data_IF_958653439317
#
_entry.id   IF_958653439317
#
_cell.length_a   1.000
_cell.length_b   1.000
_cell.length_c   1.000
_cell.angle_alpha   90.00
_cell.angle_beta   90.00
_cell.angle_gamma   90.00
#
_symmetry.space_group_name_H-M   'P 1'
#
loop_
_entity.id
_entity.type
_entity.pdbx_description
1 polymer ?
#
# COMPACT_ATOMS: atom_id res chain seq x y z
N UNK A 1 4.35 -22.46 10.90
CA UNK A 1 4.07 -21.05 11.74
C UNK A 1 3.24 -20.59 11.19
N UNK A 2 2.01 -20.13 12.31
CA UNK A 2 0.88 -18.84 11.33
C UNK A 2 1.57 -17.69 11.19
N UNK A 3 1.87 -17.52 10.52
CA UNK A 3 2.04 -16.09 9.30
C UNK A 3 0.85 -15.54 9.51
N UNK A 4 0.83 -14.38 10.14
CA UNK A 4 -0.90 -13.47 9.90
C UNK A 4 -0.05 -12.40 8.77
N UNK A 5 -1.93 -11.90 8.02
CA UNK A 5 -1.78 -11.33 6.98
C UNK A 5 -0.60 -10.17 7.18
N UNK A 6 -1.54 -9.64 8.89
CA UNK A 6 -0.73 -8.10 8.85
C UNK A 6 0.90 -8.27 9.13
N UNK A 7 1.49 -9.37 9.28
CA UNK A 7 2.95 -9.19 9.35
C UNK A 7 3.68 -8.79 7.90
N UNK A 8 3.12 -8.71 6.91
CA UNK A 8 2.79 -8.25 5.29
C UNK A 8 2.94 -6.98 5.23
N UNK A 9 2.13 -6.25 6.34
CA UNK A 9 2.05 -4.63 6.07
C UNK A 9 3.00 -4.04 5.56
N UNK A 10 4.18 -3.83 5.92
CA UNK A 10 5.43 -2.82 5.75
C UNK A 10 6.34 -3.55 4.21
N UNK A 11 6.55 -4.53 4.02
CA UNK A 11 6.41 -5.00 2.88
C UNK A 11 5.67 -5.10 1.51
N UNK A 12 4.44 -4.71 2.04
CA UNK A 12 3.40 -4.36 0.86
C UNK A 12 3.48 -2.71 0.58
N UNK A 13 3.41 -2.35 1.71
CA UNK A 13 2.76 -0.72 1.78
C UNK A 13 4.54 0.23 1.55
N UNK A 14 5.39 -0.26 2.44
CA UNK A 14 6.94 0.78 2.10
C UNK A 14 7.89 0.12 0.40
N UNK A 15 7.84 -1.54 0.46
CA UNK A 15 8.95 -2.09 -0.75
C UNK A 15 7.81 -1.73 -1.80
N UNK A 16 6.82 -2.14 -1.84
CA UNK A 16 6.57 -2.44 -2.66
C UNK A 16 5.65 -1.00 -3.70
N UNK A 17 4.45 -0.80 -2.78
CA UNK A 17 4.22 0.95 -2.68
C UNK A 17 4.65 1.98 -3.19
N UNK A 18 5.71 2.43 -2.51
CA UNK A 18 6.54 3.38 -2.52
C UNK A 18 7.83 3.45 -3.59
N UNK A 19 8.26 2.04 -3.60
CA UNK A 19 8.89 1.62 -4.81
C UNK A 19 8.33 2.04 -6.40
N UNK A 20 7.35 1.58 -6.59
CA UNK A 20 6.18 1.60 -7.77
C UNK A 20 5.47 2.92 -7.75
N UNK A 21 5.30 3.39 -6.57
CA UNK A 21 4.76 5.26 -6.71
C UNK A 21 6.12 6.08 -7.06
N UNK A 22 7.23 5.89 -6.22
CA UNK A 22 8.52 6.49 -7.25
C UNK A 22 8.46 6.26 -8.29
N UNK A 23 8.50 5.05 -8.69
CA UNK A 23 8.96 4.72 -10.16
C UNK A 23 7.83 5.60 -11.62
N UNK A 24 6.64 4.96 -11.12
CA UNK A 24 5.64 5.83 -12.05
C UNK A 24 5.33 6.80 -12.02
N UNK A 25 5.21 7.69 -10.54
CA UNK A 25 5.01 8.75 -10.11
C UNK A 25 5.98 9.80 -10.11
N UNK A 26 6.80 9.35 -10.23
CA UNK A 26 8.08 10.95 -10.70
C UNK A 26 8.68 10.43 -12.41
N UNK A 27 7.77 9.33 -13.31
CA UNK A 27 8.51 9.07 -14.42
C UNK A 27 7.21 9.96 -15.18
N UNK A 28 5.66 9.76 -15.00
CA UNK A 28 4.68 9.96 -15.61
C UNK A 28 3.67 11.00 -14.61
N UNK A 29 3.86 11.04 -13.59
CA UNK A 29 3.53 12.09 -12.59
C UNK A 29 2.92 13.28 -12.80
N UNK A 30 1.90 13.62 -13.55
CA UNK A 30 1.63 14.76 -13.88
C UNK A 30 0.25 15.82 -13.33
N UNK A 31 -0.14 15.21 -12.24
CA UNK A 31 -1.53 15.23 -11.49
C UNK A 31 -1.00 15.06 -10.68
N UNK A 32 -1.00 15.96 -9.48
CA UNK A 32 -0.92 15.65 -7.91
C UNK A 32 -1.98 15.79 -6.94
N UNK A 33 -2.40 14.96 -5.63
CA UNK A 33 -3.24 15.25 -4.62
C UNK A 33 -3.26 16.64 -4.81
N UNK A 34 -4.71 17.67 -4.36
CA UNK A 34 -4.77 18.81 -3.79
C UNK A 34 -3.78 18.80 -2.37
N UNK A 35 -2.62 19.72 -2.17
CA UNK A 35 -2.17 20.27 -1.45
C UNK A 35 -1.15 19.08 -0.56
N UNK A 36 -0.81 18.35 -1.67
CA UNK A 36 0.07 16.89 -1.60
C UNK A 36 1.06 17.05 -2.78
N UNK A 37 2.49 16.05 -2.27
CA UNK A 37 3.68 15.44 -2.98
C UNK A 37 3.33 14.83 -4.05
N UNK A 38 2.20 13.90 -3.73
CA UNK A 38 1.82 12.58 -4.55
C UNK A 38 1.37 12.97 -5.37
N UNK A 39 1.37 11.62 -6.77
CA UNK A 39 0.65 12.10 -7.83
C UNK A 39 -0.21 10.92 -7.76
N UNK A 40 -1.79 11.03 -8.78
CA UNK A 40 -3.24 10.35 -8.61
C UNK A 40 -1.94 9.17 -9.34
N UNK A 41 -1.22 9.12 -10.75
CA UNK A 41 -1.15 7.95 -11.64
C UNK A 41 0.04 7.44 -10.22
N UNK A 42 0.81 7.95 -9.21
CA UNK A 42 1.89 7.08 -8.53
C UNK A 42 1.01 6.57 -7.71
N UNK A 43 0.30 7.00 -6.69
CA UNK A 43 -0.98 6.27 -5.85
C UNK A 43 -1.83 5.24 -6.33
N UNK A 44 -2.00 5.26 -7.91
CA UNK A 44 -2.47 4.26 -8.43
C UNK A 44 -1.58 3.04 -8.86
N UNK A 45 -0.51 3.00 -8.99
CA UNK A 45 0.53 2.60 -9.30
C UNK A 45 1.02 1.51 -7.68
N UNK A 46 1.07 2.62 -6.98
CA UNK A 46 1.37 2.10 -5.82
C UNK A 46 0.04 1.03 -5.54
N UNK A 47 -1.18 1.07 -5.63
CA UNK A 47 -2.19 0.39 -4.99
C UNK A 47 -1.92 -0.82 -5.96
N UNK A 48 -1.94 -0.61 -7.24
CA UNK A 48 -1.79 -1.99 -8.12
C UNK A 48 -0.75 -2.68 -7.87
N UNK A 49 0.16 -2.72 -7.85
CA UNK A 49 1.27 -3.38 -7.06
C UNK A 49 1.35 -4.16 -5.87
N UNK A 50 0.47 -3.34 -4.82
CA UNK A 50 0.52 -3.69 -3.87
C UNK A 50 -0.80 -5.05 -3.87
N UNK A 51 -1.46 -4.48 -4.80
CA UNK A 51 -2.78 -5.59 -4.81
C UNK A 51 -2.10 -6.96 -5.40
N UNK A 52 -1.16 -7.26 -6.36
CA UNK A 52 -0.93 -7.34 -7.42
C UNK A 52 0.36 -8.94 -6.23
N UNK A 53 0.89 -7.71 -5.50
CA UNK A 53 1.67 -8.76 -4.78
C UNK A 53 1.37 -9.80 -3.34
N UNK A 54 -0.42 -8.74 -3.00
CA UNK A 54 -0.89 -9.54 -2.14
C UNK A 54 -1.33 -10.57 -2.26
N UNK A 55 -2.17 -10.21 -3.99
CA UNK A 55 -2.96 -11.49 -4.83
C UNK A 55 -2.15 -13.16 -4.70
N UNK A 56 -0.37 -12.62 -5.07
CA UNK A 56 0.30 -13.72 -4.97
C UNK A 56 0.34 -13.94 -3.69
N UNK A 57 0.33 -13.38 -2.48
CA UNK A 57 1.18 -13.75 -1.25
C UNK A 57 -0.35 -14.63 -0.37
N UNK A 58 -1.32 -13.84 -0.83
CA UNK A 58 -2.68 -14.51 0.02
C UNK A 58 -3.14 -15.66 -0.96
N UNK A 59 -2.51 -16.51 -2.32
CA UNK A 59 -2.71 -17.69 -3.06
C UNK A 59 -2.17 -18.58 -1.99
N UNK A 60 -0.52 -17.97 -1.94
CA UNK A 60 0.24 -18.70 -1.19
C UNK A 60 0.12 -19.64 0.03
N UNK A 61 -0.76 -18.45 0.84
CA UNK A 61 -0.65 -18.78 2.03
C UNK A 61 -2.46 -19.33 1.92
N UNK A 62 -3.44 -19.20 1.11
CA UNK A 62 -4.61 -19.81 1.43
C UNK A 62 -5.19 -18.90 1.67
N UNK A 63 -5.42 -17.27 1.86
CA UNK A 63 -6.33 -16.68 2.81
C UNK A 63 -7.31 -15.97 1.50
N UNK A 64 -7.85 -15.21 2.16
CA UNK A 64 -9.03 -14.43 0.81
C UNK A 64 -8.52 -13.11 0.44
N UNK A 65 -7.92 -13.14 -0.76
CA UNK A 65 -7.00 -11.59 -1.40
C UNK A 65 -7.99 -10.62 -1.34
N UNK A 66 -9.49 -10.61 -0.99
CA UNK A 66 -10.19 -9.44 -0.93
C UNK A 66 -10.17 -9.05 0.73
N UNK A 67 -9.14 -9.60 1.72
CA UNK A 67 -9.27 -8.75 2.68
C UNK A 67 -7.92 -7.75 2.71
N UNK A 68 -7.19 -7.86 1.21
CA UNK A 68 -6.21 -6.72 1.34
C UNK A 68 -6.71 -5.49 0.46
N UNK A 69 -8.23 -5.64 0.23
CA UNK A 69 -8.61 -4.09 -0.43
C UNK A 69 -8.48 -2.61 0.04
N UNK A 70 -9.42 -3.57 1.47
CA UNK A 70 -9.82 -1.67 2.11
C UNK A 70 -8.34 -1.55 2.93
N UNK A 71 -7.36 -2.23 3.68
CA UNK A 71 -6.11 -1.89 4.39
C UNK A 71 -5.35 -1.01 3.10
N UNK A 72 -5.05 -2.44 1.98
CA UNK A 72 -4.26 -1.64 1.10
C UNK A 72 -4.85 -0.18 0.21
N UNK A 73 -5.88 0.28 0.21
CA UNK A 73 -6.55 1.11 -0.25
C UNK A 73 -6.30 2.47 0.71
N UNK A 74 -6.80 2.21 1.76
CA UNK A 74 -6.47 3.53 2.84
C UNK A 74 -5.16 3.39 3.48
N UNK A 75 -4.48 2.40 2.78
CA UNK A 75 -2.59 3.28 3.35
C UNK A 75 -2.05 3.81 2.28
N UNK A 76 -2.93 3.76 0.92
CA UNK A 76 -2.26 4.55 -0.18
C UNK A 76 -2.89 5.87 -0.26
N UNK A 77 -4.48 6.26 0.35
CA UNK A 77 -4.82 7.35 1.21
C UNK A 77 -3.73 8.02 1.91
N UNK A 78 -3.81 7.78 3.21
CA UNK A 78 -3.12 8.28 3.80
C UNK A 78 -0.99 8.59 2.76
N UNK A 79 -1.18 7.57 2.59
CA UNK A 79 0.25 8.03 1.68
C UNK A 79 -0.08 9.55 0.95
N UNK A 80 -1.17 9.50 0.22
CA UNK A 80 -1.56 10.88 -0.15
C UNK A 80 -1.45 12.03 0.65
N UNK A 81 -2.00 12.06 2.01
CA UNK A 81 -1.58 13.13 2.79
C UNK A 81 -0.89 12.94 3.64
N UNK A 82 0.01 12.51 4.12
CA UNK A 82 1.06 12.66 5.11
C UNK A 82 2.83 12.41 4.43
N UNK A 83 3.29 13.05 4.90
CA UNK A 83 4.51 13.85 4.28
C UNK A 83 5.66 13.34 4.85
N UNK A 84 5.81 13.18 6.16
CA UNK A 84 7.13 13.60 7.04
C UNK A 84 6.99 12.08 8.04
N UNK A 85 6.31 11.31 8.11
CA UNK A 85 5.82 10.06 8.73
C UNK A 85 5.76 8.52 8.39
N UNK A 86 5.46 8.70 7.23
CA UNK A 86 4.63 7.88 6.31
C UNK A 86 5.32 6.30 6.42
N UNK A 87 6.59 6.06 6.04
CA UNK A 87 7.03 4.97 6.30
C UNK A 87 6.51 4.12 7.63
N UNK A 88 6.52 5.04 8.63
CA UNK A 88 6.12 4.42 10.34
C UNK A 88 4.58 4.49 9.87
N UNK A 89 4.12 5.45 9.87
CA UNK A 89 2.31 5.24 10.09
C UNK A 89 1.53 4.68 9.40
N UNK A 90 1.92 4.45 7.98
CA UNK A 90 1.35 3.48 6.77
C UNK A 90 1.43 2.05 7.46
N UNK A 91 2.28 1.51 7.86
CA UNK A 91 2.45 0.17 7.67
C UNK A 91 1.96 -0.27 9.11
N UNK A 92 1.41 0.53 9.75
CA UNK A 92 0.91 0.31 11.60
C UNK A 92 -0.41 0.45 11.06
N UNK A 93 -0.82 1.60 10.16
CA UNK A 93 -2.42 1.36 9.99
C UNK A 93 -2.50 -0.29 9.09
N UNK A 94 -1.81 0.18 8.20
CA UNK A 94 -2.15 -1.34 7.61
C UNK A 94 -2.21 -2.57 8.16
N UNK A 95 -1.51 -2.85 9.10
CA UNK A 95 -1.46 -3.80 9.74
C UNK A 95 -2.27 -3.76 10.79
N UNK A 96 -3.07 -2.56 11.68
CA UNK A 96 -3.91 -2.90 12.09
C UNK A 96 -5.30 -3.18 11.67
N UNK A 97 -5.60 -2.07 10.61
CA UNK A 97 -6.74 -2.75 9.58
C UNK A 97 -7.28 -4.05 8.82
N UNK A 98 -5.44 -5.03 8.87
CA UNK A 98 -5.49 -6.16 8.12
C UNK A 98 -5.43 -6.95 9.87
N UNK A 99 -5.99 -6.49 10.76
CA UNK A 99 -5.56 -7.56 11.78
C UNK A 99 -7.45 -7.39 12.46
N UNK A 100 -7.95 -6.19 12.11
CA UNK A 100 -9.80 -6.37 12.22
C UNK A 100 -10.60 -6.93 11.38
N UNK A 101 -10.00 -7.41 10.03
CA UNK A 101 -10.54 -8.44 9.43
C UNK A 101 -10.27 -9.76 9.28
#
# INVERSE_FOLDING_TARGET
MDVKPSSWSGVLSIAIGDSFAALVGRTYGKRRWPGSHRTYLGSFASFFSQMIAWTIISYYYSWYWLTGIIPLFIGVLIEAYIDQIDNLVIPLVVMLIFHSL
#
